data_IF_907689818631
#
_entry.id   IF_907689818631
#
_cell.length_a   1.000
_cell.length_b   1.000
_cell.length_c   1.000
_cell.angle_alpha   90.00
_cell.angle_beta   90.00
_cell.angle_gamma   90.00
#
_symmetry.space_group_name_H-M   'P 1'
#
loop_
_entity.id
_entity.type
_entity.pdbx_description
1 polymer ?
#
# COMPACT_ATOMS: atom_id res chain seq x y z
N UNK A 1 -13.46 -22.08 -5.97
CA UNK A 1 -12.13 -21.79 -6.12
C UNK A 1 -12.09 -21.76 -4.36
N UNK A 2 -12.44 -22.66 -3.78
CA UNK A 2 -12.23 -23.48 -2.21
C UNK A 2 -11.33 -23.21 -1.58
N UNK A 3 -10.11 -23.66 -2.58
CA UNK A 3 -8.67 -23.74 -2.02
C UNK A 3 -7.79 -22.19 -1.28
N UNK A 4 -8.42 -21.54 -1.65
CA UNK A 4 -7.84 -19.81 -0.81
C UNK A 4 -8.35 -19.92 0.25
N UNK A 5 -9.44 -20.71 0.57
CA UNK A 5 -10.09 -20.41 1.80
C UNK A 5 -9.82 -21.73 2.94
N UNK A 6 -8.70 -22.53 2.55
CA UNK A 6 -8.43 -23.62 3.32
C UNK A 6 -7.74 -22.63 4.70
N UNK A 7 -7.78 -22.82 5.55
CA UNK A 7 -7.65 -22.85 6.96
C UNK A 7 -5.87 -23.85 7.01
N UNK A 8 -4.89 -23.13 6.86
CA UNK A 8 -3.50 -23.19 7.31
C UNK A 8 -2.85 -23.40 8.61
N UNK A 9 -3.16 -22.63 9.78
CA UNK A 9 -3.34 -22.84 11.22
C UNK A 9 -4.55 -21.83 11.86
N UNK A 10 -4.20 -22.36 13.52
CA UNK A 10 -5.17 -20.81 13.90
C UNK A 10 -3.88 -20.06 14.63
N UNK A 11 -4.27 -18.96 15.06
CA UNK A 11 -3.33 -18.20 15.91
C UNK A 11 -4.17 -17.34 16.68
N UNK A 12 -4.29 -17.36 17.94
CA UNK A 12 -5.05 -16.75 18.87
C UNK A 12 -6.46 -17.18 18.56
N UNK A 13 -6.83 -18.15 18.74
CA UNK A 13 -8.38 -18.67 18.51
C UNK A 13 -9.04 -18.34 17.04
N UNK A 14 -8.34 -17.69 15.83
CA UNK A 14 -8.53 -16.81 14.72
C UNK A 14 -8.02 -17.78 13.70
N UNK A 15 -8.71 -18.48 12.69
CA UNK A 15 -8.39 -19.05 11.44
C UNK A 15 -7.17 -18.42 10.66
N UNK A 16 -6.45 -18.85 10.26
CA UNK A 16 -5.31 -17.90 9.26
C UNK A 16 -5.38 -18.66 7.97
N UNK A 17 -6.18 -17.97 6.76
CA UNK A 17 -6.50 -18.88 5.26
C UNK A 17 -5.23 -18.94 4.75
N UNK A 18 -5.10 -19.81 3.30
CA UNK A 18 -4.28 -19.61 2.64
C UNK A 18 -3.85 -18.11 2.12
N UNK A 19 -5.07 -17.36 1.56
CA UNK A 19 -5.43 -16.42 0.81
C UNK A 19 -4.76 -15.29 1.84
N UNK A 20 -4.58 -15.27 3.14
CA UNK A 20 -3.87 -14.47 3.90
C UNK A 20 -2.39 -14.34 4.01
N UNK A 21 -2.17 -15.99 4.18
CA UNK A 21 -0.88 -16.35 4.04
C UNK A 21 0.02 -15.74 2.96
N UNK A 22 -0.60 -16.13 1.72
CA UNK A 22 0.19 -15.22 0.57
C UNK A 22 0.45 -14.18 0.42
N UNK A 23 -0.98 -13.25 0.20
CA UNK A 23 -0.85 -12.15 0.40
C UNK A 23 0.02 -11.39 1.42
N UNK A 24 0.29 -11.65 2.64
CA UNK A 24 1.28 -11.50 3.53
C UNK A 24 2.63 -11.63 2.76
N UNK A 25 3.14 -12.91 2.44
CA UNK A 25 4.04 -13.52 1.70
C UNK A 25 4.70 -12.39 0.80
N UNK A 26 3.48 -12.25 -0.54
CA UNK A 26 4.15 -11.15 -1.62
C UNK A 26 3.78 -10.36 -1.53
N UNK A 27 2.87 -9.39 -0.50
CA UNK A 27 2.75 -7.90 0.04
C UNK A 27 4.48 -7.99 1.04
N UNK A 28 5.10 -8.63 1.31
CA UNK A 28 6.32 -8.52 2.37
C UNK A 28 7.57 -8.53 1.10
N UNK A 29 7.56 -9.21 0.62
CA UNK A 29 8.36 -9.45 -0.60
C UNK A 29 8.63 -7.87 -1.39
N UNK A 30 7.15 -7.76 -2.03
CA UNK A 30 7.27 -6.52 -2.77
C UNK A 30 8.13 -5.17 -1.96
N UNK A 31 8.10 -5.13 -1.04
CA UNK A 31 8.08 -3.93 -0.13
C UNK A 31 9.53 -4.44 0.57
N UNK A 32 10.26 -5.44 0.55
CA UNK A 32 11.63 -5.58 0.59
C UNK A 32 12.08 -5.33 -0.31
N UNK A 33 11.69 -5.66 -1.60
CA UNK A 33 12.18 -5.83 -2.70
C UNK A 33 12.57 -4.42 -3.28
N UNK A 34 11.31 -3.52 -3.31
CA UNK A 34 11.66 -1.73 -3.17
C UNK A 34 12.31 -1.31 -2.40
N UNK A 35 12.44 -1.39 -1.43
CA UNK A 35 13.67 -1.20 -0.29
C UNK A 35 14.64 -1.05 -0.68
N UNK A 36 15.17 -2.42 -1.57
CA UNK A 36 16.83 -2.43 -1.69
C UNK A 36 16.80 -2.25 -3.32
N UNK A 37 16.01 -1.40 -3.92
CA UNK A 37 15.77 -0.56 -4.97
C UNK A 37 16.10 -1.24 -6.14
N UNK A 38 15.08 -2.69 -5.90
CA UNK A 38 14.97 -3.60 -6.90
C UNK A 38 13.59 -3.85 -7.96
N UNK A 39 14.13 -3.42 -9.16
CA UNK A 39 13.00 -3.34 -9.93
C UNK A 39 11.38 -4.82 -10.21
N UNK A 40 12.45 -5.88 -9.90
CA UNK A 40 11.80 -6.92 -9.02
C UNK A 40 10.22 -6.53 -8.17
N UNK A 41 10.23 -5.98 -7.52
CA UNK A 41 9.07 -5.67 -6.60
C UNK A 41 8.14 -5.25 -7.57
N UNK A 42 8.46 -4.83 -8.68
CA UNK A 42 6.45 -4.69 -9.61
C UNK A 42 6.16 -5.87 -10.08
N UNK A 43 6.77 -6.62 -10.58
CA UNK A 43 6.16 -8.09 -11.09
C UNK A 43 5.80 -8.88 -9.78
N UNK A 44 6.37 -8.67 -8.57
CA UNK A 44 5.67 -9.16 -7.22
C UNK A 44 4.50 -8.84 -6.85
N UNK A 45 4.69 -7.51 -7.16
CA UNK A 45 3.40 -6.60 -6.84
C UNK A 45 2.25 -6.76 -7.69
N UNK A 46 2.39 -7.06 -9.06
CA UNK A 46 1.36 -7.65 -9.70
C UNK A 46 0.40 -8.85 -9.35
N UNK A 47 1.27 -9.70 -8.46
CA UNK A 47 0.83 -11.00 -8.26
C UNK A 47 0.51 -10.68 -7.03
N UNK A 48 0.55 -9.62 -5.97
CA UNK A 48 0.50 -9.26 -4.79
C UNK A 48 -1.16 -8.53 -5.49
N UNK A 49 -1.28 -7.53 -6.00
CA UNK A 49 -1.94 -6.88 -6.50
C UNK A 49 -3.60 -7.99 -6.70
N UNK A 50 -3.02 -8.92 -7.58
CA UNK A 50 -3.95 -10.44 -8.53
C UNK A 50 -4.63 -10.54 -7.13
N UNK A 51 -3.91 -11.67 -6.42
CA UNK A 51 -4.54 -11.94 -5.06
C UNK A 51 -5.41 -11.23 -4.34
N UNK A 52 -4.88 -9.48 -3.86
CA UNK A 52 -5.70 -8.91 -3.73
C UNK A 52 -6.97 -8.38 -4.16
N UNK A 53 -7.29 -8.67 -5.12
CA UNK A 53 -8.35 -8.50 -6.05
C UNK A 53 -9.29 -9.87 -5.92
N UNK A 54 -8.70 -10.64 -6.01
CA UNK A 54 -9.44 -12.03 -5.17
C UNK A 54 -10.34 -12.30 -3.49
N UNK A 55 -9.16 -11.78 -3.21
CA UNK A 55 -9.43 -11.71 -1.78
C UNK A 55 -10.73 -10.52 -1.48
N UNK A 56 -10.80 -9.26 -1.82
CA UNK A 56 -11.76 -8.53 -1.81
C UNK A 56 -12.86 -9.06 -2.62
N UNK A 57 -12.67 -9.45 -3.36
CA UNK A 57 -14.13 -10.12 -4.55
C UNK A 57 -14.63 -11.35 -3.31
N UNK A 58 -13.87 -12.13 -2.94
CA UNK A 58 -14.09 -13.10 -2.16
C UNK A 58 -14.80 -12.73 -0.75
N UNK A 59 -14.46 -12.20 0.03
CA UNK A 59 -14.76 -10.90 1.40
C UNK A 59 -16.04 -10.01 0.68
N UNK A 60 -16.60 -9.75 -0.39
CA UNK A 60 -17.13 -8.66 -0.88
C UNK A 60 -16.88 -7.54 0.00
N UNK A 61 -16.07 -6.73 0.15
CA UNK A 61 -14.81 -5.70 0.12
C UNK A 61 -15.10 -4.95 -0.81
N UNK A 62 -15.88 -4.09 -1.78
CA UNK A 62 -16.05 -3.54 -3.15
C UNK A 62 -15.45 -2.46 -2.94
N UNK A 63 -15.05 -1.68 -1.81
CA UNK A 63 -14.31 -0.64 -1.70
C UNK A 63 -12.84 -0.84 -1.98
N UNK A 64 -12.97 -1.31 -1.45
CA UNK A 64 -11.16 -2.57 -1.45
C UNK A 64 -11.03 -3.26 -3.17
N UNK A 65 -11.85 -3.87 -3.42
CA UNK A 65 -11.07 -4.14 -4.63
C UNK A 65 -11.32 -3.03 -5.94
N UNK A 66 -12.23 -2.26 -5.60
CA UNK A 66 -12.33 -0.90 -6.89
C UNK A 66 -10.48 -0.44 -7.03
N UNK A 67 -10.16 -0.24 -5.56
CA UNK A 67 -8.76 0.50 -5.37
C UNK A 67 -7.64 -0.71 -5.95
N UNK A 68 -7.92 -2.43 -6.46
CA UNK A 68 -6.58 -2.27 -6.71
C UNK A 68 -6.72 -2.28 -8.86
N UNK A 69 -7.39 -2.09 -9.24
CA UNK A 69 -6.74 -1.34 -10.71
C UNK A 69 -6.36 -0.19 -10.65
N UNK A 70 -6.63 1.17 -9.60
CA UNK A 70 -5.87 1.99 -9.29
C UNK A 70 -4.17 1.80 -8.65
N UNK A 71 -3.70 0.62 -7.90
CA UNK A 71 -2.93 0.10 -7.50
C UNK A 71 -1.89 -0.47 -8.54
N UNK A 72 -2.95 -1.32 -9.50
CA UNK A 72 -2.36 -2.14 -10.74
C UNK A 72 -1.35 -0.71 -11.28
N UNK A 73 -2.57 0.80 -11.51
CA UNK A 73 -2.02 1.70 -12.59
C UNK A 73 -0.94 2.17 -11.87
N UNK A 74 -0.95 2.15 -11.04
CA UNK A 74 0.61 3.16 -10.37
C UNK A 74 1.35 1.96 -10.42
N UNK A 75 1.74 0.60 -10.16
CA UNK A 75 2.49 -0.36 -10.07
C UNK A 75 3.34 -0.40 -11.72
N UNK A 76 2.47 -0.60 -12.69
CA UNK A 76 2.25 -0.38 -14.12
C UNK A 76 3.57 1.34 -14.45
N UNK A 77 2.95 2.09 -13.95
CA UNK A 77 3.62 3.52 -14.12
C UNK A 77 4.90 3.56 -13.28
N UNK A 78 4.96 3.19 -12.48
CA UNK A 78 6.18 2.61 -11.50
C UNK A 78 7.23 1.78 -12.08
N UNK A 79 7.08 0.47 -12.67
CA UNK A 79 7.88 -0.37 -13.49
C UNK A 79 8.10 0.62 -14.53
N UNK A 80 7.24 0.89 -15.54
CA UNK A 80 8.02 2.06 -16.90
C UNK A 80 9.07 3.15 -15.90
N UNK A 81 8.79 3.80 -15.17
CA UNK A 81 9.52 5.09 -14.99
C UNK A 81 11.02 4.30 -14.27
N UNK A 82 10.88 3.85 -13.58
CA UNK A 82 12.53 2.90 -13.03
C UNK A 82 13.17 2.27 -13.84
N UNK A 83 12.21 1.96 -15.07
CA UNK A 83 12.67 1.08 -16.15
C UNK A 83 13.22 2.02 -17.53
N UNK A 84 12.83 3.69 -17.89
CA UNK A 84 12.80 4.30 -18.48
C UNK A 84 13.16 5.35 -18.06
N UNK A 85 14.40 6.02 -17.17
CA UNK A 85 14.32 7.07 -17.23
C UNK A 85 14.60 8.17 -18.02
N UNK A 86 14.31 9.64 -17.25
CA UNK A 86 15.00 10.61 -18.11
C UNK A 86 16.14 11.21 -18.28
N UNK A 87 16.92 11.07 -18.87
CA UNK A 87 18.51 11.18 -18.51
C UNK A 87 18.84 12.65 -17.73
N UNK A 88 17.79 13.63 -17.12
CA UNK A 88 18.00 14.36 -16.17
C UNK A 88 17.61 13.33 -15.08
N UNK A 89 17.68 12.15 -14.72
CA UNK A 89 17.07 12.03 -13.67
C UNK A 89 17.41 10.40 -13.75
N UNK A 90 18.63 10.33 -14.74
CA UNK A 90 18.77 8.88 -14.94
C UNK A 90 20.33 8.82 -13.76
N UNK A 91 20.76 7.73 -13.08
CA UNK A 91 21.29 7.22 -11.84
C UNK A 91 23.13 6.93 -12.87
N UNK A 92 24.12 7.43 -12.24
CA UNK A 92 25.37 6.68 -13.22
C UNK A 92 24.91 5.35 -13.27
N UNK A 93 24.56 4.22 -12.58
CA UNK A 93 24.12 3.05 -13.20
C UNK A 93 22.78 2.80 -14.25
N UNK A 94 22.27 3.71 -15.02
CA UNK A 94 21.22 3.94 -15.86
C UNK A 94 19.81 3.75 -15.24
N UNK A 95 19.89 3.84 -13.64
CA UNK A 95 18.64 3.25 -13.35
C UNK A 95 17.96 5.04 -12.73
N UNK A 96 16.74 4.88 -12.55
CA UNK A 96 15.74 6.24 -12.30
C UNK A 96 16.55 6.50 -10.63
N UNK A 97 16.70 7.59 -10.64
CA UNK A 97 17.79 8.32 -9.53
C UNK A 97 16.37 8.60 -7.92
N UNK A 98 17.14 8.23 -6.74
CA UNK A 98 16.43 8.20 -5.77
C UNK A 98 15.97 9.91 -5.26
N UNK A 99 14.81 10.65 -5.30
CA UNK A 99 15.06 11.56 -4.99
C UNK A 99 13.70 11.92 -3.96
N UNK A 100 13.81 13.69 -3.43
CA UNK A 100 13.26 13.97 -2.72
C UNK A 100 11.85 14.63 -2.95
N UNK A 101 10.91 14.97 -2.07
CA UNK A 101 9.87 16.38 -2.72
C UNK A 101 10.25 17.60 -2.16
N UNK A 102 10.43 18.33 -3.04
CA UNK A 102 10.44 19.80 -2.73
C UNK A 102 10.01 20.23 -1.82
N UNK A 103 9.80 21.24 -0.79
CA UNK A 103 8.70 21.74 0.47
C UNK A 103 7.55 22.33 -0.28
N UNK A 104 7.42 22.73 -1.45
CA UNK A 104 6.31 23.02 -1.87
C UNK A 104 5.31 21.40 -2.21
N UNK A 105 6.07 20.55 -2.85
CA UNK A 105 5.49 19.41 -2.99
C UNK A 105 5.13 18.45 -1.70
N UNK A 106 5.48 18.66 -0.57
CA UNK A 106 5.30 18.02 0.75
C UNK A 106 4.06 19.14 0.92
N UNK A 107 3.62 20.23 1.04
CA UNK A 107 2.84 20.85 1.65
C UNK A 107 1.65 20.60 0.59
N UNK A 108 2.10 20.83 -0.74
CA UNK A 108 0.77 20.23 -1.43
C UNK A 108 0.30 18.96 -0.95
N UNK A 109 1.19 17.80 -0.98
CA UNK A 109 0.55 16.64 -0.49
C UNK A 109 -0.21 16.69 0.39
N UNK A 110 0.64 17.24 1.58
CA UNK A 110 -0.10 17.31 3.17
C UNK A 110 -1.24 18.09 3.38
N UNK A 111 -1.54 19.20 2.42
CA UNK A 111 -2.95 19.67 1.96
C UNK A 111 -3.83 18.80 1.35
N UNK A 112 -3.00 18.32 0.30
CA UNK A 112 -4.26 17.57 -0.94
C UNK A 112 -4.53 15.87 0.30
N UNK A 113 -4.59 15.41 0.97
CA UNK A 113 -4.16 14.08 1.62
C UNK A 113 -5.53 14.21 2.79
N UNK A 114 -6.13 15.40 3.35
CA UNK A 114 -7.20 15.38 4.23
C UNK A 114 -8.26 15.46 3.24
N UNK A 115 -8.34 16.55 2.29
CA UNK A 115 -8.61 16.82 1.46
C UNK A 115 -9.59 15.51 0.39
N UNK A 116 -8.55 14.53 0.07
CA UNK A 116 -9.10 13.67 -0.79
C UNK A 116 -9.42 12.33 0.05
N UNK A 117 -8.96 12.30 1.54
CA UNK A 117 -9.67 11.69 2.55
C UNK A 117 -11.53 12.09 2.70
N UNK A 118 -11.32 13.03 3.25
CA UNK A 118 -12.87 13.65 3.16
C UNK A 118 -13.61 13.36 1.94
N UNK A 119 -13.00 14.17 1.42
CA UNK A 119 -13.98 13.95 -0.15
C UNK A 119 -14.48 11.99 -0.17
N UNK A 120 -13.28 11.54 -0.40
CA UNK A 120 -13.40 9.74 -0.63
C UNK A 120 -14.37 9.65 0.44
N UNK A 121 -13.84 9.87 1.95
CA UNK A 121 -15.23 9.39 2.81
C UNK A 121 -16.79 9.38 2.78
N UNK A 122 -16.30 11.09 2.12
CA UNK A 122 -18.46 11.02 2.26
C UNK A 122 -18.57 10.05 1.19
N UNK A 123 -18.25 10.05 -0.35
CA UNK A 123 -18.52 9.32 -1.15
C UNK A 123 -18.47 7.98 -0.52
N UNK A 124 -17.81 7.16 0.16
CA UNK A 124 -18.28 6.16 0.53
C UNK A 124 -18.93 6.04 1.73
N UNK A 125 -19.67 7.21 2.55
CA UNK A 125 -20.60 7.01 3.09
C UNK A 125 -21.80 6.78 2.89
N UNK A 126 -21.80 7.67 1.45
CA UNK A 126 -23.45 8.14 0.79
C UNK A 126 -23.47 6.42 -0.33
N UNK A 127 -22.85 5.73 -0.90
CA UNK A 127 -22.86 4.36 -1.30
C UNK A 127 -23.45 3.66 -0.33
N UNK A 128 -23.26 3.42 0.47
CA UNK A 128 -23.86 2.36 1.62
C UNK A 128 -25.60 2.90 2.33
N UNK A 129 -25.79 3.82 2.41
CA UNK A 129 -26.81 4.38 2.92
C UNK A 129 -27.57 5.34 2.15
N UNK A 130 -27.25 5.55 0.88
CA UNK A 130 -28.18 6.36 0.08
C UNK A 130 -28.34 5.90 -1.29
N UNK A 131 -26.86 5.50 -1.62
CA UNK A 131 -26.81 4.93 -3.44
C UNK A 131 -27.26 3.63 -4.24
N UNK A 132 -26.96 2.86 -2.75
CA UNK A 132 -26.93 1.72 -3.16
C UNK A 132 -27.07 0.48 -1.89
N UNK A 133 -28.05 0.97 -1.33
CA UNK A 133 -28.74 0.57 -0.24
C UNK A 133 -28.49 -0.90 -0.26
N UNK A 134 -28.50 -1.66 0.50
CA UNK A 134 -29.01 -3.25 0.16
C UNK A 134 -27.99 -4.24 -0.47
N UNK A 135 -27.01 -3.25 -1.42
CA UNK A 135 -25.96 -3.79 -2.20
C UNK A 135 -25.13 -3.70 -1.93
N UNK A 136 -24.22 -2.68 -1.14
CA UNK A 136 -23.21 -2.51 -0.23
C UNK A 136 -23.31 -2.62 1.41
N UNK A 137 -22.23 -3.12 2.23
CA UNK A 137 -22.39 -2.95 3.50
C UNK A 137 -22.17 -1.45 4.00
N UNK A 138 -23.04 -1.24 4.89
CA UNK A 138 -22.37 0.26 5.24
C UNK A 138 -20.76 0.20 6.34
N UNK A 139 -19.92 0.75 6.12
CA UNK A 139 -19.01 1.00 6.52
C UNK A 139 -18.64 1.52 7.95
N UNK A 140 -19.25 0.94 9.16
CA UNK A 140 -18.86 1.81 10.44
C UNK A 140 -17.83 2.75 10.59
N UNK A 141 -16.79 2.84 9.62
CA UNK A 141 -15.77 3.73 10.18
C UNK A 141 -14.84 4.39 9.04
N UNK A 142 -16.44 5.15 7.86
CA UNK A 142 -15.90 5.53 6.23
C UNK A 142 -14.99 6.30 6.12
N UNK A 143 -14.62 7.30 6.93
CA UNK A 143 -13.68 8.78 7.05
C UNK A 143 -12.09 7.45 7.35
N UNK A 144 -12.11 6.82 8.44
CA UNK A 144 -10.81 6.82 8.78
C UNK A 144 -10.34 5.40 7.57
N UNK A 145 -11.02 4.71 7.40
CA UNK A 145 -10.56 4.05 6.35
C UNK A 145 -10.31 4.27 5.12
N UNK A 146 -11.21 5.45 4.59
CA UNK A 146 -10.47 6.12 3.25
C UNK A 146 -9.40 7.12 3.66
N UNK A 147 -9.08 7.49 5.34
CA UNK A 147 -8.07 8.33 5.31
C UNK A 147 -6.72 6.99 5.10
N UNK A 148 -6.78 5.91 5.75
CA UNK A 148 -5.50 4.54 5.25
C UNK A 148 -5.61 4.92 3.86
N UNK A 149 -6.59 4.47 3.28
CA UNK A 149 -6.38 4.19 1.70
C UNK A 149 -5.74 5.37 0.68
N UNK A 150 -6.27 6.83 1.07
CA UNK A 150 -5.92 7.43 0.62
C UNK A 150 -4.12 7.47 0.80
N UNK A 151 -3.91 7.54 2.25
CA UNK A 151 -2.02 7.42 2.40
C UNK A 151 -1.63 6.20 1.44
N UNK A 152 -2.26 4.67 1.52
CA UNK A 152 -1.88 3.80 0.88
C UNK A 152 -1.48 4.13 -0.31
N UNK A 153 -2.36 4.81 -1.07
CA UNK A 153 -2.17 5.58 -2.87
C UNK A 153 -1.47 6.29 -2.90
N UNK A 154 -0.92 7.07 -1.93
CA UNK A 154 -0.12 8.21 -2.07
C UNK A 154 1.36 7.82 -2.06
N UNK A 155 1.63 6.87 -0.58
CA UNK A 155 3.00 5.61 -0.61
C UNK A 155 3.09 5.24 -1.57
N UNK A 156 1.96 4.62 -2.66
CA UNK A 156 2.56 3.58 -3.68
C UNK A 156 2.61 4.53 -5.12
N UNK A 157 1.91 6.16 -4.83
CA UNK A 157 2.68 6.67 -6.57
C UNK A 157 3.90 7.68 -5.86
N UNK A 158 3.94 8.01 -4.66
CA UNK A 158 5.53 8.39 -4.57
C UNK A 158 6.92 7.40 -4.61
N UNK A 159 6.60 6.12 -4.40
CA UNK A 159 7.36 4.77 -4.72
C UNK A 159 7.35 4.67 -6.10
N UNK A 160 6.67 4.99 -6.98
CA UNK A 160 6.36 4.46 -8.48
C UNK A 160 7.16 5.84 -8.79
N UNK A 161 7.28 7.13 -8.44
CA UNK A 161 7.41 8.16 -8.82
C UNK A 161 9.47 8.19 -7.96
N UNK A 162 9.67 6.76 -7.57
CA UNK A 162 11.21 6.91 -6.59
C UNK A 162 11.14 8.06 -5.34
N UNK A 163 10.58 8.65 -4.99
CA UNK A 163 10.25 9.49 -4.00
C UNK A 163 10.95 9.23 -2.62
N UNK A 164 12.24 9.46 -1.88
CA UNK A 164 12.34 8.79 -0.47
C UNK A 164 11.41 8.97 0.45
N UNK A 165 10.63 10.47 0.46
CA UNK A 165 9.20 10.60 1.14
C UNK A 165 8.27 9.42 1.25
N UNK A 166 7.96 8.45 0.08
CA UNK A 166 7.31 7.50 0.21
C UNK A 166 7.45 6.68 1.71
N UNK A 167 8.65 6.01 2.22
CA UNK A 167 8.61 5.60 3.02
C UNK A 167 8.13 6.03 4.34
N UNK A 168 8.64 7.57 4.41
CA UNK A 168 7.64 7.90 5.44
C UNK A 168 5.59 7.88 5.59
N UNK A 169 5.61 7.62 4.49
CA UNK A 169 3.87 7.23 4.03
C UNK A 169 3.67 5.92 4.00
N UNK A 170 4.52 5.01 4.05
CA UNK A 170 4.28 3.99 4.43
C UNK A 170 4.51 3.33 6.32
N UNK A 171 5.51 4.31 6.82
CA UNK A 171 5.46 4.00 8.11
C UNK A 171 4.11 4.55 8.78
N UNK A 172 3.73 5.35 8.12
CA UNK A 172 2.40 5.99 9.05
C UNK A 172 1.11 5.36 8.42
N UNK A 173 0.92 4.51 7.07
CA UNK A 173 0.22 3.15 7.16
C UNK A 173 0.27 2.43 7.88
N UNK A 174 1.72 1.57 8.30
CA UNK A 174 2.12 0.67 8.98
C UNK A 174 1.28 0.74 10.59
N UNK A 175 1.69 1.40 11.14
CA UNK A 175 1.76 2.21 12.25
C UNK A 175 -0.14 2.55 12.61
N UNK A 176 -1.03 3.31 11.93
CA UNK A 176 -2.33 3.22 11.47
C UNK A 176 -3.18 1.76 11.35
N UNK A 177 -2.35 0.79 10.21
CA UNK A 177 -2.95 -0.42 10.15
C UNK A 177 -2.71 -1.44 11.82
N UNK A 178 -1.28 -1.13 12.21
CA UNK A 178 -1.07 -2.14 13.26
C UNK A 178 -1.98 -1.58 14.48
N UNK A 179 -2.72 -0.56 14.55
CA UNK A 179 -3.22 -0.18 15.84
C UNK A 179 -4.92 -0.64 15.32
N UNK A 180 -5.23 -0.33 14.02
CA UNK A 180 -6.97 -0.86 13.87
C UNK A 180 -6.62 -2.74 14.49
N UNK A 181 -5.76 -3.21 13.90
CA UNK A 181 -5.58 -4.97 13.54
C UNK A 181 -5.56 -4.99 15.16
N UNK A 182 -4.88 -4.35 15.94
CA UNK A 182 -4.50 -4.47 17.67
C UNK A 182 -6.13 -4.49 18.53
N UNK A 183 -6.83 -3.33 17.59
CA UNK A 183 -7.93 -3.19 18.48
C UNK A 183 -9.27 -3.85 17.46
N UNK A 184 -9.29 -4.89 16.78
CA UNK A 184 -9.97 -5.94 15.66
C UNK A 184 -9.61 -7.29 16.88
N UNK A 185 -8.53 -7.04 17.51
CA UNK A 185 -8.26 -8.65 18.55
C UNK A 185 -7.77 -8.75 17.64
N UNK A 186 -7.06 -8.90 16.30
CA UNK A 186 -5.98 -9.78 15.27
C UNK A 186 -5.04 -10.25 15.81
N UNK A 187 -4.39 -11.60 15.41
CA UNK A 187 -3.30 -11.21 16.01
C UNK A 187 -2.23 -11.70 15.04
N UNK A 188 -2.41 -12.40 13.64
CA UNK A 188 -1.77 -12.87 12.50
C UNK A 188 -0.80 -11.04 11.65
N UNK A 189 -2.34 -10.02 11.96
CA UNK A 189 -2.11 -8.92 10.94
C UNK A 189 -1.38 -8.06 11.84
N UNK A 190 -0.96 -8.03 13.04
CA UNK A 190 -0.03 -7.13 13.56
C UNK A 190 1.09 -7.64 13.46
N UNK A 191 1.56 -9.19 13.36
CA UNK A 191 2.85 -9.44 13.10
C UNK A 191 3.20 -9.01 11.84
N UNK A 192 2.48 -8.85 10.84
CA UNK A 192 2.98 -9.06 9.29
C UNK A 192 3.10 -7.29 9.63
N UNK A 193 2.32 -6.50 10.12
CA UNK A 193 2.18 -5.25 10.38
C UNK A 193 3.98 -4.54 10.76
N UNK A 194 4.10 -5.41 11.77
CA UNK A 194 5.44 -5.03 12.31
C UNK A 194 6.70 -5.76 12.01
N UNK A 195 6.62 -6.63 10.52
CA UNK A 195 7.88 -6.97 9.73
C UNK A 195 7.66 -5.87 8.63
N UNK A 196 6.36 -4.90 8.72
CA UNK A 196 6.46 -3.60 7.31
C UNK A 196 7.13 -2.88 7.86
N UNK A 197 6.93 -2.71 9.15
CA UNK A 197 7.64 -1.54 9.74
C UNK A 197 8.83 -1.27 10.15
N UNK A 198 9.55 -2.99 10.29
CA UNK A 198 10.77 -2.91 10.46
C UNK A 198 11.67 -2.52 8.57
N UNK A 199 10.87 -3.19 8.04
CA UNK A 199 11.67 -3.09 6.14
C UNK A 199 11.17 -1.53 6.42
N UNK A 200 10.10 -0.75 6.14
CA UNK A 200 10.01 0.72 6.35
C UNK A 200 11.41 1.46 6.86
N UNK A 201 11.43 1.06 8.03
CA UNK A 201 12.89 1.76 9.03
C UNK A 201 13.91 2.07 8.28
N UNK A 202 14.20 -0.06 7.64
CA UNK A 202 15.67 -0.13 7.03
C UNK A 202 15.61 0.54 5.62
N UNK A 203 14.10 0.45 5.07
CA UNK A 203 14.10 1.33 3.79
C UNK A 203 14.44 2.58 3.62
N UNK A 204 13.51 3.03 4.60
CA UNK A 204 13.92 4.81 4.70
C UNK A 204 15.47 5.28 4.45
N UNK A 205 16.42 4.47 6.08
CA UNK A 205 17.68 4.53 5.97
C UNK A 205 18.60 4.28 4.56
N UNK A 206 18.53 3.65 4.01
CA UNK A 206 18.66 2.47 2.42
C UNK A 206 18.52 3.94 1.50
N UNK A 207 17.32 4.36 1.43
CA UNK A 207 16.75 5.47 0.42
C UNK A 207 17.69 6.39 0.59
N UNK A 208 17.88 6.68 2.01
CA UNK A 208 18.49 8.31 2.04
C UNK A 208 20.06 8.08 1.87
N UNK A 209 20.56 6.85 2.06
CA UNK A 209 22.06 6.87 1.41
C UNK A 209 22.30 6.61 -0.08
N UNK A 210 21.57 6.04 -0.43
CA UNK A 210 21.36 6.42 -2.14
C UNK A 210 21.10 7.71 -2.55
N UNK A 211 20.18 8.67 -1.97
CA UNK A 211 19.40 9.68 -2.23
C UNK A 211 21.52 10.94 -1.88
N UNK A 212 22.18 10.44 -0.97
CA UNK A 212 22.93 11.19 -0.66
C UNK A 212 24.36 10.61 -1.43
N UNK A 213 24.23 9.88 -2.11
CA UNK A 213 25.19 9.35 -3.00
C UNK A 213 25.30 9.80 -4.72
N UNK A 214 23.90 9.85 -4.91
CA UNK A 214 23.47 10.45 -5.99
C UNK A 214 23.13 12.18 -6.20
N UNK A 215 23.56 12.47 -5.32
CA UNK A 215 23.79 14.32 -5.19
C UNK A 215 25.04 14.69 -5.65
#
# INVERSE_FOLDING_TARGET
MDWFNTIIFELGGRPVLLIDLLSAMFGLTTVFLAGRNRKSNFYVGYMYTALLFVMFWQKNLYANLILQPISLGINILGQYRWSQPKKSQESASGDLKVSMLSWGQRTFVLALLPTLALLWGWLMSMMGTRWFVGYFPANPLPYLDCCVTVLILTAQTLSALKKWDCWIAWLLVNIANLTLYLKAGLVFMPIVSCLYLVNGIWSLFSWYKLYRHEE
#
